data_IF_995389706027
#
_entry.id   IF_995389706027
#
_cell.length_a   1.000
_cell.length_b   1.000
_cell.length_c   1.000
_cell.angle_alpha   90.00
_cell.angle_beta   90.00
_cell.angle_gamma   90.00
#
_symmetry.space_group_name_H-M   'P 1'
#
loop_
_entity.id
_entity.type
_entity.pdbx_description
1 polymer ?
#
# COMPACT_ATOMS: atom_id res chain seq x y z
N UNK A 1 2.54 -1.31 17.68
CA UNK A 1 1.93 -0.90 16.82
C UNK A 1 1.14 -1.90 15.93
N UNK A 2 -0.35 -1.18 15.69
CA UNK A 2 -1.48 -1.93 15.56
C UNK A 2 -1.10 -2.70 14.01
N UNK A 3 -2.28 -3.82 13.61
CA UNK A 3 -1.74 -3.42 11.88
C UNK A 3 -2.63 -2.70 11.10
N UNK A 4 -3.63 -2.13 12.08
CA UNK A 4 -4.78 -1.21 11.21
C UNK A 4 -4.01 0.05 11.10
N UNK A 5 -3.18 0.51 12.30
CA UNK A 5 -2.10 1.48 12.18
C UNK A 5 -1.09 1.27 10.79
N UNK A 6 -0.91 0.65 10.62
CA UNK A 6 0.87 0.20 9.90
C UNK A 6 -0.48 0.34 8.21
N UNK A 7 -1.52 -0.37 8.03
CA UNK A 7 -2.66 0.03 6.91
C UNK A 7 -2.47 1.32 6.55
N UNK A 8 -3.31 2.09 7.34
CA UNK A 8 -3.38 3.41 7.54
C UNK A 8 -1.89 4.16 7.32
N UNK A 9 -0.47 3.85 7.59
CA UNK A 9 0.40 4.50 6.93
C UNK A 9 0.50 4.08 5.81
N UNK A 10 0.67 2.66 4.84
CA UNK A 10 0.87 1.86 3.87
C UNK A 10 -0.15 3.15 2.91
N UNK A 11 -1.63 3.49 3.09
CA UNK A 11 -1.91 4.33 2.11
C UNK A 11 -1.94 5.58 1.94
N UNK A 12 -1.29 6.34 3.44
CA UNK A 12 -0.48 7.53 3.61
C UNK A 12 0.36 7.91 2.38
N UNK A 13 0.99 6.60 2.17
CA UNK A 13 2.41 6.30 2.09
C UNK A 13 2.15 6.08 0.49
N UNK A 14 1.16 5.27 -0.14
CA UNK A 14 0.61 4.99 -1.58
C UNK A 14 -0.16 6.83 -1.98
N UNK A 15 -0.56 7.66 -1.41
CA UNK A 15 -1.22 8.95 -1.38
C UNK A 15 -0.10 9.44 -2.11
N UNK A 16 0.82 9.88 -1.02
CA UNK A 16 2.36 10.58 -1.70
C UNK A 16 2.73 10.25 -2.75
N UNK A 17 2.80 9.25 -3.37
CA UNK A 17 3.26 8.31 -4.49
C UNK A 17 2.52 8.68 -5.86
N UNK A 18 1.08 9.23 -5.09
CA UNK A 18 0.11 9.81 -6.37
C UNK A 18 -0.72 8.66 -6.54
N UNK A 19 -1.13 7.65 -5.83
CA UNK A 19 -1.94 6.69 -6.07
C UNK A 19 -3.15 7.20 -5.19
N UNK A 20 -4.58 7.04 -5.81
CA UNK A 20 -5.74 6.96 -4.89
C UNK A 20 -6.25 5.30 -4.32
N UNK A 21 -6.20 5.41 -2.60
CA UNK A 21 -6.79 4.02 -2.63
C UNK A 21 -8.23 4.46 -2.66
N UNK A 22 -9.05 3.19 -2.46
CA UNK A 22 -10.15 3.07 -2.67
C UNK A 22 -10.37 1.28 -1.97
N UNK A 23 -11.27 1.42 -0.88
CA UNK A 23 -12.04 0.50 -0.19
C UNK A 23 -13.14 0.27 -0.85
N UNK A 24 -13.15 -1.18 -1.31
CA UNK A 24 -14.06 -1.84 -1.86
C UNK A 24 -14.79 -3.02 -1.16
N UNK A 25 -15.85 -3.29 -2.04
CA UNK A 25 -16.30 -5.23 -1.36
C UNK A 25 -16.21 -5.65 -2.70
N UNK A 26 -14.96 -6.59 -2.79
CA UNK A 26 -14.37 -7.29 -3.88
C UNK A 26 -14.84 -8.90 -3.95
N UNK A 27 -15.45 -9.57 -2.80
CA UNK A 27 -16.24 -10.32 -2.29
C UNK A 27 -14.75 -11.54 -2.18
N UNK A 28 -13.26 -10.82 -1.81
CA UNK A 28 -12.23 -12.02 -1.20
C UNK A 28 -11.55 -12.08 -2.80
N UNK A 29 -11.78 -11.96 -3.87
CA UNK A 29 -11.07 -11.42 -4.59
C UNK A 29 -10.05 -11.30 -4.84
N UNK A 30 -9.18 -10.29 -3.75
CA UNK A 30 -8.13 -9.37 -3.70
C UNK A 30 -8.40 -7.97 -4.67
N UNK A 31 -7.77 -6.91 -4.62
CA UNK A 31 -7.75 -5.58 -4.76
C UNK A 31 -6.12 -5.65 -5.73
N UNK A 32 -5.61 -4.38 -5.34
CA UNK A 32 -3.88 -4.36 -5.99
C UNK A 32 -4.13 -2.87 -6.84
N UNK A 33 -2.74 -2.74 -7.21
CA UNK A 33 -2.39 -1.91 -7.89
C UNK A 33 -2.68 -1.72 -9.09
N UNK A 34 -3.27 -0.77 -10.19
CA UNK A 34 -3.52 -0.02 -11.59
C UNK A 34 -3.27 1.09 -11.98
N UNK A 35 -3.46 1.16 -12.90
CA UNK A 35 -3.33 2.84 -13.91
C UNK A 35 -4.55 2.32 -13.93
N UNK A 36 -5.73 3.62 -14.59
CA UNK A 36 -7.18 3.69 -15.20
C UNK A 36 -6.97 5.09 -15.51
N UNK A 37 -7.27 5.63 -16.50
CA UNK A 37 -7.49 6.77 -16.93
C UNK A 37 -6.72 8.11 -16.65
N UNK A 38 -5.32 7.34 -16.73
CA UNK A 38 -4.05 8.23 -16.00
C UNK A 38 -3.95 8.77 -14.73
N UNK A 39 -4.29 7.63 -14.00
CA UNK A 39 -4.30 7.70 -12.79
C UNK A 39 -3.66 5.94 -12.43
N UNK A 40 -3.47 6.18 -11.03
CA UNK A 40 -2.71 5.10 -10.03
C UNK A 40 -3.78 5.17 -8.78
N UNK A 41 -4.28 4.09 -8.90
CA UNK A 41 -5.24 3.49 -8.20
C UNK A 41 -4.85 2.03 -7.16
N UNK A 42 -5.24 2.29 -5.77
CA UNK A 42 -5.04 0.93 -5.42
C UNK A 42 -6.93 0.37 -4.29
N UNK A 43 -6.84 -0.50 -5.30
CA UNK A 43 -8.03 -0.88 -4.54
C UNK A 43 -8.13 -2.16 -3.38
N UNK A 44 -8.69 -2.23 -2.32
CA UNK A 44 -8.52 -2.58 -1.11
C UNK A 44 -9.85 -3.52 -1.10
N UNK A 45 -9.72 -4.82 -0.98
CA UNK A 45 -10.69 -5.24 -0.37
C UNK A 45 -11.41 -5.60 0.82
N UNK A 46 -12.27 -5.20 0.94
CA UNK A 46 -13.06 -5.14 2.53
C UNK A 46 -13.19 -6.80 3.15
N UNK A 47 -13.49 -7.58 2.20
CA UNK A 47 -14.13 -8.94 2.34
C UNK A 47 -12.81 -9.39 2.66
N UNK A 48 -11.51 -8.92 2.70
CA UNK A 48 -10.39 -9.68 3.24
C UNK A 48 -9.89 -9.03 5.02
N UNK A 49 -9.11 -10.22 5.62
CA UNK A 49 -8.38 -9.59 6.56
C UNK A 49 -7.42 -7.63 6.85
N UNK A 50 -7.29 -7.47 7.64
CA UNK A 50 -6.41 -6.49 7.65
C UNK A 50 -5.05 -6.28 7.19
N UNK A 51 -4.69 -7.92 8.08
CA UNK A 51 -3.19 -8.38 7.12
C UNK A 51 -3.13 -8.46 5.58
N UNK A 52 -4.18 -9.16 5.03
CA UNK A 52 -4.43 -9.39 3.63
C UNK A 52 -4.36 -8.11 2.96
N UNK A 53 -5.29 -7.18 3.41
CA UNK A 53 -5.93 -5.27 2.75
C UNK A 53 -4.09 -4.80 3.16
N UNK A 54 -3.30 -4.74 4.16
CA UNK A 54 -2.06 -4.29 4.53
C UNK A 54 -1.00 -4.75 3.00
N UNK A 55 -1.15 -6.42 3.19
CA UNK A 55 -0.35 -7.01 2.19
C UNK A 55 -0.31 -6.50 0.96
N UNK A 56 -1.86 -6.18 0.16
CA UNK A 56 -2.29 -5.72 -1.35
C UNK A 56 -1.50 -4.34 -1.20
N UNK A 57 -1.52 -3.66 -0.40
CA UNK A 57 -1.20 -1.95 0.12
C UNK A 57 0.18 -1.66 -0.43
N UNK A 58 1.37 -2.67 0.27
CA UNK A 58 2.48 -2.66 0.61
C UNK A 58 3.35 -3.75 -0.68
N UNK A 59 2.44 -4.74 -1.31
CA UNK A 59 3.29 -5.19 -3.13
C UNK A 59 2.89 -4.00 -3.80
N UNK A 60 1.76 -3.01 -3.93
CA UNK A 60 1.94 -2.08 -4.53
C UNK A 60 2.79 -0.93 -4.66
N UNK A 61 3.17 -0.98 -3.06
CA UNK A 61 4.08 0.22 -2.88
C UNK A 61 5.88 -0.15 -3.01
N UNK A 62 5.85 -1.80 -3.03
CA UNK A 62 7.31 -2.14 -3.24
C UNK A 62 7.64 -2.16 -4.46
N UNK A 63 6.08 -2.24 -5.98
CA UNK A 63 6.46 -1.73 -6.93
C UNK A 63 6.58 -0.97 -7.42
N UNK A 64 6.79 0.68 -6.73
CA UNK A 64 6.70 1.57 -7.40
C UNK A 64 8.27 1.77 -6.83
N UNK A 65 8.83 2.81 -8.01
CA UNK A 65 10.04 3.04 -7.58
C UNK A 65 10.27 4.38 -6.96
N UNK A 66 9.22 5.50 -6.97
CA UNK A 66 9.15 6.00 -5.96
C UNK A 66 9.23 6.15 -4.55
N UNK A 67 8.82 4.59 -3.84
CA UNK A 67 9.03 4.29 -2.64
C UNK A 67 10.38 4.54 -2.19
N UNK A 68 11.28 5.16 -2.70
CA UNK A 68 12.71 5.09 -2.25
C UNK A 68 12.84 6.88 -1.77
N UNK A 69 12.25 7.26 -2.64
CA UNK A 69 11.98 9.28 -2.34
C UNK A 69 11.24 9.31 -1.52
N UNK A 70 10.74 8.44 -0.82
CA UNK A 70 9.17 8.54 0.56
C UNK A 70 10.46 8.56 1.73
N UNK A 71 10.11 9.63 2.54
CA UNK A 71 10.61 9.19 4.61
C UNK A 71 9.44 8.34 4.72
N UNK A 72 9.97 7.12 4.96
CA UNK A 72 9.54 5.87 5.98
C UNK A 72 9.52 5.37 7.42
N UNK A 73 8.83 5.52 8.21
CA UNK A 73 9.22 5.01 9.47
C UNK A 73 9.68 4.15 9.48
N UNK A 74 10.63 3.57 10.73
CA UNK A 74 11.22 2.22 10.98
C UNK A 74 10.44 1.36 11.03
N UNK A 75 9.22 1.04 11.05
CA UNK A 75 8.18 -0.36 10.76
C UNK A 75 7.74 -0.85 9.59
N UNK A 76 7.58 0.47 8.77
CA UNK A 76 6.91 0.60 7.10
C UNK A 76 8.79 0.15 6.44
N UNK A 77 9.78 0.70 6.55
CA UNK A 77 10.81 0.35 6.44
C UNK A 77 10.93 -1.37 5.96
N UNK A 78 10.65 -1.62 7.35
CA UNK A 78 10.90 -3.27 8.13
C UNK A 78 10.13 -3.87 7.23
N UNK A 79 8.56 -3.72 7.15
CA UNK A 79 7.57 -4.23 6.49
C UNK A 79 7.78 -4.63 4.58
N UNK A 80 8.00 -3.54 3.87
CA UNK A 80 9.07 -3.46 2.72
C UNK A 80 9.79 -3.87 2.72
N UNK A 81 10.67 -4.65 3.54
CA UNK A 81 11.91 -4.93 3.02
C UNK A 81 13.28 -4.06 2.31
N UNK A 82 12.76 -2.88 2.40
CA UNK A 82 14.00 -1.96 1.95
C UNK A 82 14.87 -1.55 2.61
N UNK A 83 16.11 -1.86 2.07
CA UNK A 83 17.37 -1.79 2.54
C UNK A 83 17.81 -0.35 1.98
N UNK A 84 18.12 1.06 3.01
CA UNK A 84 18.69 2.13 2.59
C UNK A 84 19.49 2.09 1.21
N UNK A 85 19.38 2.96 0.07
CA UNK A 85 20.62 2.62 -0.99
C UNK A 85 21.41 3.62 -0.52
N UNK A 86 22.74 3.38 -0.46
CA UNK A 86 24.00 3.74 0.29
C UNK A 86 24.41 4.46 -0.73
#
# INVERSE_FOLDING_TARGET
>A
MHTVELLEQACAIAEQLGYQTRQEWLGGAGGGACEFAGRKWIFIDLALSVFEQLDQVTDALRQDPGIHLVELSPPMRQLLELHRAA
#
